data_IF_819912503178
#
_entry.id   IF_819912503178
#
_cell.length_a   1.000
_cell.length_b   1.000
_cell.length_c   1.000
_cell.angle_alpha   90.00
_cell.angle_beta   90.00
_cell.angle_gamma   90.00
#
_symmetry.space_group_name_H-M   'P 1'
#
loop_
_entity.id
_entity.type
_entity.pdbx_description
1 polymer ?
#
# COMPACT_ATOMS: atom_id res chain seq x y z
N UNK A 1 12.33 -3.74 -14.14
CA UNK A 1 10.87 -3.98 -14.69
C UNK A 1 10.26 -3.02 -16.07
N UNK A 2 10.49 -4.42 -16.95
CA UNK A 2 10.25 -4.02 -17.92
C UNK A 2 8.78 -3.94 -18.25
N UNK A 3 8.41 -2.54 -18.60
CA UNK A 3 7.27 -1.83 -18.88
C UNK A 3 6.61 -2.82 -20.37
N UNK A 4 5.36 -2.75 -20.10
CA UNK A 4 4.53 -3.68 -21.34
C UNK A 4 4.62 -2.95 -22.16
N UNK A 5 4.70 -3.26 -23.09
CA UNK A 5 4.64 -2.33 -24.50
C UNK A 5 3.46 -1.94 -25.22
N UNK A 6 3.22 -0.99 -25.76
CA UNK A 6 1.81 -0.22 -25.91
C UNK A 6 0.90 -1.01 -26.89
N UNK A 7 1.85 -1.63 -28.05
CA UNK A 7 1.57 -2.96 -28.97
C UNK A 7 0.91 -4.41 -28.50
N UNK A 8 1.43 -4.80 -26.59
CA UNK A 8 0.95 -5.96 -26.06
C UNK A 8 -0.37 -5.51 -25.30
N UNK A 9 -0.07 -4.29 -24.57
CA UNK A 9 -1.45 -3.35 -24.01
C UNK A 9 -2.88 -3.14 -25.04
N UNK A 10 -2.58 -2.89 -26.42
CA UNK A 10 -3.63 -3.15 -26.95
C UNK A 10 -4.35 -4.47 -27.02
N UNK A 11 -3.65 -5.52 -26.57
CA UNK A 11 -4.66 -6.60 -26.80
C UNK A 11 -5.68 -6.53 -26.06
N UNK A 12 -5.22 -5.88 -24.72
CA UNK A 12 -6.27 -5.92 -23.64
C UNK A 12 -7.77 -4.92 -23.64
N UNK A 13 -7.63 -4.45 -24.93
CA UNK A 13 -8.36 -3.48 -24.78
C UNK A 13 -10.18 -3.96 -25.13
N UNK A 14 -10.40 -5.34 -25.15
CA UNK A 14 -11.60 -5.81 -25.41
C UNK A 14 -11.96 -5.92 -23.78
N UNK A 15 -11.25 -5.89 -22.67
CA UNK A 15 -11.98 -5.30 -21.05
C UNK A 15 -12.24 -4.13 -21.07
N UNK A 16 -13.90 -4.21 -20.48
CA UNK A 16 -14.03 -3.34 -20.20
C UNK A 16 -13.72 -1.94 -19.28
N UNK A 17 -12.73 -2.35 -18.36
CA UNK A 17 -11.77 -1.72 -17.49
C UNK A 17 -10.64 -1.13 -18.32
N UNK A 18 -10.22 -1.15 -19.58
CA UNK A 18 -9.29 -0.80 -20.50
C UNK A 18 -9.41 -0.04 -21.61
N UNK A 19 -9.24 1.58 -21.70
CA UNK A 19 -9.59 2.05 -22.54
C UNK A 19 -8.34 3.01 -23.22
N UNK A 20 -8.06 3.16 -24.66
CA UNK A 20 -7.63 3.64 -25.45
C UNK A 20 -7.69 5.25 -24.81
N UNK A 21 -6.61 6.17 -24.52
CA UNK A 21 -7.18 7.54 -24.60
C UNK A 21 -5.45 8.26 -25.03
N UNK A 22 -5.97 9.39 -25.45
CA UNK A 22 -5.29 10.61 -25.42
C UNK A 22 -5.36 11.70 -24.96
N UNK A 23 -4.54 12.29 -24.12
CA UNK A 23 -4.43 13.27 -23.30
C UNK A 23 -3.53 13.99 -23.50
N UNK A 24 -4.14 15.70 -23.65
CA UNK A 24 -3.37 16.82 -23.74
C UNK A 24 -2.65 17.15 -23.12
N UNK A 25 -1.41 16.91 -22.49
CA UNK A 25 -0.66 17.72 -21.70
C UNK A 25 0.25 19.52 -22.18
N UNK A 26 0.02 20.20 -20.93
CA UNK A 26 1.08 21.43 -20.81
C UNK A 26 2.29 21.15 -19.76
N UNK A 27 3.29 21.22 -20.40
CA UNK A 27 4.26 21.58 -19.34
C UNK A 27 5.26 22.58 -19.35
N UNK A 28 6.43 22.88 -18.39
CA UNK A 28 7.12 23.82 -18.47
C UNK A 28 8.74 22.89 -18.91
N UNK A 29 9.95 23.07 -19.03
CA UNK A 29 10.99 22.51 -19.03
C UNK A 29 11.86 24.02 -19.35
N UNK A 30 12.58 23.26 -17.87
CA UNK A 30 13.59 24.23 -17.71
C UNK A 30 14.81 24.91 -19.64
N UNK A 31 15.69 25.60 -19.47
CA UNK A 31 16.34 25.71 -20.86
C UNK A 31 17.37 24.56 -21.23
N UNK A 32 17.73 23.61 -20.12
CA UNK A 32 19.00 22.73 -20.21
C UNK A 32 18.34 21.68 -20.62
N UNK A 33 16.90 21.59 -20.89
CA UNK A 33 16.24 20.57 -21.99
C UNK A 33 15.63 21.21 -23.28
N UNK A 34 16.33 22.09 -23.70
CA UNK A 34 15.99 22.59 -24.75
C UNK A 34 16.54 21.60 -25.79
N UNK A 35 17.70 21.30 -25.86
CA UNK A 35 18.39 20.10 -26.69
C UNK A 35 17.90 19.04 -27.17
N UNK A 36 16.90 18.34 -25.76
CA UNK A 36 16.12 17.48 -25.69
C UNK A 36 14.93 16.93 -25.42
N UNK A 37 14.21 17.76 -25.94
CA UNK A 37 12.62 17.95 -25.46
C UNK A 37 11.77 16.80 -25.89
N UNK A 38 12.22 16.26 -26.46
CA UNK A 38 11.41 14.63 -26.68
C UNK A 38 11.41 13.51 -25.66
N UNK A 39 13.45 13.44 -25.70
CA UNK A 39 13.71 12.98 -24.36
C UNK A 39 13.12 13.17 -22.96
N UNK A 40 13.14 14.16 -23.09
CA UNK A 40 12.60 14.74 -21.38
C UNK A 40 11.33 14.62 -21.12
N UNK A 41 10.17 14.75 -21.88
CA UNK A 41 9.04 14.52 -22.31
C UNK A 41 8.80 13.38 -22.09
N UNK A 42 9.08 12.11 -22.62
CA UNK A 42 9.58 10.84 -22.66
C UNK A 42 9.14 10.22 -21.21
N UNK A 43 10.66 10.92 -20.84
CA UNK A 43 11.02 10.29 -19.32
C UNK A 43 9.58 10.85 -18.62
N UNK A 44 9.64 11.73 -18.37
CA UNK A 44 8.34 12.68 -17.56
C UNK A 44 7.02 11.74 -17.67
N UNK A 45 6.39 11.34 -18.79
CA UNK A 45 5.11 10.59 -19.14
C UNK A 45 5.47 9.18 -18.66
N UNK A 46 6.49 8.33 -18.82
CA UNK A 46 7.19 7.60 -18.35
C UNK A 46 6.86 6.73 -16.68
N UNK A 47 7.07 8.45 -15.92
CA UNK A 47 7.54 8.63 -14.63
C UNK A 47 5.92 8.46 -14.44
N UNK A 48 4.88 8.57 -14.96
CA UNK A 48 3.20 8.66 -14.65
C UNK A 48 2.91 6.98 -14.69
N UNK A 49 3.23 6.36 -15.61
CA UNK A 49 3.01 4.68 -15.36
C UNK A 49 3.09 4.23 -14.29
N UNK A 50 1.32 3.41 -14.12
CA UNK A 50 1.38 2.99 -12.68
C UNK A 50 0.92 3.96 -11.70
N UNK A 51 0.44 5.21 -11.94
CA UNK A 51 0.14 6.43 -11.22
C UNK A 51 -1.06 6.38 -11.75
N UNK A 52 -2.18 7.23 -10.69
CA UNK A 52 -3.52 6.87 -11.20
C UNK A 52 -3.48 8.26 -11.23
N UNK A 53 -4.54 9.10 -12.53
CA UNK A 53 -4.36 10.19 -12.72
C UNK A 53 -5.81 10.88 -13.39
N UNK A 54 -6.30 11.96 -12.43
CA UNK A 54 -7.88 12.59 -12.75
C UNK A 54 -8.07 12.82 -13.91
N UNK A 55 -7.72 13.27 -14.76
CA UNK A 55 -7.35 13.93 -16.14
C UNK A 55 -7.92 12.88 -16.62
N UNK A 56 -8.03 11.80 -16.66
CA UNK A 56 -8.28 10.34 -17.40
C UNK A 56 -8.64 9.60 -16.47
N UNK A 57 -9.10 9.64 -15.67
CA UNK A 57 -10.09 9.06 -14.65
C UNK A 57 -9.43 7.71 -14.16
N UNK A 58 -8.09 7.36 -14.40
CA UNK A 58 -7.41 6.44 -14.31
C UNK A 58 -5.93 6.28 -14.55
N UNK A 59 -5.51 4.98 -14.67
CA UNK A 59 -3.65 4.67 -14.28
C UNK A 59 -3.48 4.36 -15.43
N UNK A 60 -2.35 4.73 -16.48
CA UNK A 60 -1.68 4.65 -17.81
C UNK A 60 -0.73 3.18 -17.56
N UNK A 61 -1.24 2.28 -18.01
CA UNK A 61 0.02 0.74 -17.99
C UNK A 61 0.41 0.81 -19.64
N UNK A 62 0.39 1.62 -20.31
CA UNK A 62 1.43 1.22 -21.51
C UNK A 62 1.42 2.78 -22.02
N UNK A 63 2.39 3.80 -22.77
CA UNK A 63 2.42 4.77 -23.40
C UNK A 63 2.73 4.38 -24.57
N UNK A 64 2.06 5.06 -25.34
CA UNK A 64 1.86 5.22 -26.71
C UNK A 64 2.60 6.65 -28.15
N UNK A 65 1.99 6.77 -28.79
CA UNK A 65 2.77 7.81 -29.29
C UNK A 65 2.79 9.40 -28.79
N UNK A 66 3.85 10.03 -28.70
CA UNK A 66 3.87 11.42 -27.82
C UNK A 66 4.56 12.35 -29.06
N UNK A 67 3.27 13.30 -29.62
CA UNK A 67 3.14 14.37 -30.38
C UNK A 67 3.59 15.63 -29.93
N UNK A 68 4.08 16.14 -29.62
CA UNK A 68 4.40 17.49 -29.45
C UNK A 68 3.36 18.54 -30.68
N UNK A 69 2.63 19.25 -29.82
CA UNK A 69 1.72 20.79 -30.50
C UNK A 69 2.69 21.50 -30.60
N UNK A 70 2.44 22.23 -32.01
CA UNK A 70 3.37 23.59 -32.20
C UNK A 70 2.73 24.66 -32.13
N UNK A 71 3.12 25.85 -31.88
CA UNK A 71 4.79 25.93 -31.21
C UNK A 71 5.15 25.92 -29.55
N UNK A 72 6.09 25.44 -29.75
CA UNK A 72 6.95 25.31 -28.39
C UNK A 72 7.22 26.86 -28.17
N UNK A 73 6.98 27.88 -27.14
CA UNK A 73 6.98 28.89 -26.89
C UNK A 73 7.89 29.27 -25.32
N UNK A 74 8.46 30.40 -25.22
CA UNK A 74 9.11 30.85 -23.89
C UNK A 74 8.36 32.22 -23.90
N UNK A 75 7.84 32.68 -22.43
CA UNK A 75 7.18 33.92 -22.32
C UNK A 75 8.29 34.51 -21.67
N UNK A 76 8.48 35.79 -22.37
CA UNK A 76 9.37 37.00 -22.16
C UNK A 76 9.67 37.03 -20.52
N UNK A 77 8.80 36.94 -19.52
CA UNK A 77 9.55 36.71 -18.16
C UNK A 77 10.30 35.35 -17.43
N UNK A 78 10.05 34.05 -18.23
CA UNK A 78 9.91 33.03 -17.75
C UNK A 78 11.79 32.27 -18.36
N UNK A 79 12.15 32.08 -17.58
CA UNK A 79 13.54 30.84 -18.06
C UNK A 79 12.71 29.80 -18.16
N UNK A 80 11.68 29.06 -18.89
CA UNK A 80 11.46 27.74 -19.17
C UNK A 80 10.75 28.01 -20.66
N UNK A 81 11.12 26.92 -21.33
CA UNK A 81 9.85 26.63 -22.59
C UNK A 81 8.53 25.87 -21.78
N UNK A 82 7.33 26.48 -22.42
CA UNK A 82 5.72 25.99 -22.73
C UNK A 82 5.97 25.14 -23.93
N UNK A 83 5.72 24.22 -23.29
CA UNK A 83 5.22 22.57 -24.20
C UNK A 83 4.20 22.42 -24.10
N UNK A 84 3.13 22.34 -25.08
CA UNK A 84 1.86 21.23 -25.35
C UNK A 84 2.46 19.98 -26.12
N UNK A 85 1.81 18.47 -25.62
CA UNK A 85 1.80 17.74 -26.01
C UNK A 85 0.64 17.05 -26.05
N UNK A 86 0.78 15.90 -27.11
CA UNK A 86 -0.63 15.17 -26.89
C UNK A 86 0.38 13.52 -26.69
N UNK A 87 -0.27 12.64 -25.51
CA UNK A 87 0.20 11.37 -25.45
C UNK A 87 -0.87 10.49 -25.59
N UNK A 88 -0.46 9.36 -26.03
CA UNK A 88 -1.53 8.34 -26.66
C UNK A 88 -1.38 7.34 -25.53
N UNK A 89 -2.16 6.72 -24.37
CA UNK A 89 -2.20 5.78 -23.71
C UNK A 89 -3.24 4.83 -23.66
N UNK A 90 -2.95 3.39 -22.97
CA UNK A 90 -3.82 2.31 -22.48
C UNK A 90 -3.30 3.06 -21.21
N UNK A 91 -4.75 3.16 -21.06
CA UNK A 91 -5.57 3.13 -19.47
C UNK A 91 -6.42 2.13 -18.69
N UNK A 92 -6.18 1.72 -17.67
CA UNK A 92 -6.92 0.93 -16.38
C UNK A 92 -7.56 2.39 -16.17
N UNK A 93 -9.17 1.97 -16.73
CA UNK A 93 -10.38 2.71 -15.78
C UNK A 93 -10.42 2.55 -14.70
N UNK A 94 -10.32 2.67 -13.72
CA UNK A 94 -10.75 2.78 -12.32
C UNK A 94 -11.69 3.46 -11.83
N UNK A 95 -12.97 3.07 -11.90
CA UNK A 95 -14.15 4.35 -11.37
C UNK A 95 -14.45 3.83 -9.99
N UNK A 96 -14.65 5.36 -9.60
CA UNK A 96 -15.42 4.88 -7.91
C UNK A 96 -16.40 4.82 -8.05
N UNK A 97 -16.87 3.94 -7.02
CA UNK A 97 -17.81 3.23 -6.46
C UNK A 97 -18.76 4.55 -6.77
N UNK A 98 -19.83 4.97 -7.63
CA UNK A 98 -20.35 6.07 -6.67
C UNK A 98 -21.77 5.93 -5.80
N UNK A 99 -21.99 6.82 -5.26
CA UNK A 99 -22.71 6.99 -3.76
C UNK A 99 -24.17 6.08 -3.51
N UNK A 100 -24.62 5.12 -4.27
CA UNK A 100 -25.69 4.10 -3.96
C UNK A 100 -24.86 2.84 -3.47
N UNK A 101 -25.32 2.90 -2.29
CA UNK A 101 -25.04 1.42 -1.08
C UNK A 101 -26.29 0.94 -1.19
N UNK A 102 -26.37 0.43 -2.69
CA UNK A 102 -28.15 -0.36 -2.87
C UNK A 102 -27.57 -1.34 -3.33
N UNK A 103 -26.96 -2.33 -2.43
CA UNK A 103 -26.49 -4.06 -3.41
C UNK A 103 -25.72 -4.13 -4.30
N UNK A 104 -25.71 -3.58 -5.13
CA UNK A 104 -25.76 -4.31 -6.72
C UNK A 104 -24.01 -3.35 -7.06
N UNK A 105 -23.44 -2.71 -6.36
CA UNK A 105 -22.15 -1.49 -6.75
C UNK A 105 -21.25 -2.44 -6.21
N UNK A 106 -20.87 -3.86 -6.31
CA UNK A 106 -19.77 -4.28 -6.80
C UNK A 106 -19.09 -4.67 -7.49
N UNK A 107 -18.20 -3.48 -8.05
CA UNK A 107 -17.21 -3.81 -8.72
C UNK A 107 -16.00 -4.74 -8.61
N UNK A 108 -16.40 -6.45 -8.89
CA UNK A 108 -14.85 -6.90 -8.70
C UNK A 108 -13.98 -6.62 -9.94
N UNK A 109 -12.54 -5.81 -9.54
CA UNK A 109 -11.48 -6.04 -10.27
C UNK A 109 -10.78 -6.87 -10.84
N UNK A 110 -11.07 -7.73 -11.81
CA UNK A 110 -10.49 -9.25 -12.47
C UNK A 110 -9.45 -8.79 -12.75
N UNK A 111 -7.90 -8.79 -12.33
CA UNK A 111 -6.69 -8.58 -12.65
C UNK A 111 -6.16 -10.11 -13.18
N UNK A 112 -5.48 -10.02 -14.18
CA UNK A 112 -4.56 -11.49 -15.06
C UNK A 112 -3.78 -11.67 -14.44
N UNK A 113 -3.81 -13.17 -13.87
CA UNK A 113 -2.92 -14.21 -12.78
C UNK A 113 -1.30 -13.87 -13.59
N UNK A 114 -0.82 -13.49 -12.98
CA UNK A 114 0.89 -13.32 -13.27
C UNK A 114 1.55 -15.48 -13.05
N UNK A 115 0.49 -15.48 -12.31
CA UNK A 115 0.61 -17.34 -12.18
C UNK A 115 -0.88 -17.76 -11.49
N UNK A 116 -0.85 -19.07 -11.88
CA UNK A 116 -2.52 -19.29 -11.41
C UNK A 116 -1.73 -20.56 -10.80
N UNK A 117 -2.03 -20.81 -9.40
CA UNK A 117 -1.06 -22.33 -8.93
C UNK A 117 -3.04 -22.96 -8.10
N UNK A 118 -2.97 -23.97 -7.82
CA UNK A 118 -4.08 -24.63 -7.45
C UNK A 118 -5.19 -24.37 -6.80
N UNK A 119 -4.86 -23.14 -6.12
CA UNK A 119 -5.64 -22.61 -5.12
C UNK A 119 -5.44 -21.09 -5.12
N UNK A 120 -4.79 -20.51 -5.77
CA UNK A 120 -4.77 -19.14 -5.75
C UNK A 120 -4.05 -18.53 -7.34
N UNK A 121 -4.36 -17.34 -7.37
CA UNK A 121 -4.06 -15.97 -8.52
C UNK A 121 -2.80 -15.54 -8.00
N UNK A 122 -1.43 -15.30 -8.23
CA UNK A 122 -0.29 -14.28 -7.77
C UNK A 122 -0.60 -13.10 -8.90
N UNK A 123 -0.56 -12.09 -8.11
CA UNK A 123 -0.51 -10.68 -8.61
C UNK A 123 0.46 -9.87 -7.87
N UNK A 124 1.83 -9.01 -8.50
CA UNK A 124 2.14 -8.19 -8.15
C UNK A 124 1.37 -6.77 -7.95
N UNK A 125 1.31 -5.80 -6.59
CA UNK A 125 1.21 -4.61 -6.84
C UNK A 125 1.77 -4.08 -5.12
N UNK A 126 2.75 -3.61 -5.48
CA UNK A 126 3.66 -3.25 -4.28
C UNK A 126 2.58 -1.42 -4.18
N UNK A 127 3.15 -1.41 -2.18
CA UNK A 127 2.60 0.25 -1.16
C UNK A 127 1.81 0.63 -1.85
N UNK A 128 1.61 1.45 -3.36
CA UNK A 128 0.80 2.25 -3.49
C UNK A 128 -0.59 2.27 -3.76
N UNK A 129 -1.37 0.81 -3.71
CA UNK A 129 -2.60 1.08 -4.08
C UNK A 129 -3.33 1.32 -2.45
N UNK A 130 -2.87 0.98 -1.47
CA UNK A 130 -3.15 1.62 -0.11
C UNK A 130 -3.23 3.13 0.19
N UNK A 131 -2.33 3.86 -0.37
CA UNK A 131 -2.20 5.44 -0.65
C UNK A 131 -3.68 5.99 -1.62
N UNK A 132 -3.60 4.69 -2.81
CA UNK A 132 -4.65 5.58 -3.40
C UNK A 132 -5.92 5.42 -3.16
N UNK A 133 -6.75 4.44 -2.35
CA UNK A 133 -7.57 3.88 -2.09
C UNK A 133 -7.30 4.63 -0.81
N UNK A 134 -7.05 5.16 -0.17
CA UNK A 134 -7.07 5.75 1.03
C UNK A 134 -7.06 7.44 0.63
N UNK A 135 -7.33 7.80 -0.85
CA UNK A 135 -7.50 9.21 -1.27
C UNK A 135 -9.10 8.74 -1.88
N UNK A 136 -9.51 7.57 -2.57
CA UNK A 136 -10.65 7.40 -3.56
C UNK A 136 -11.69 7.15 -2.07
N UNK A 137 -11.42 6.04 -0.85
CA UNK A 137 -12.77 5.61 -0.29
C UNK A 137 -12.46 5.83 1.05
N UNK A 138 -13.69 6.17 1.77
CA UNK A 138 -13.17 6.74 3.08
C UNK A 138 -13.11 5.56 3.96
N UNK A 139 -13.10 4.31 3.54
CA UNK A 139 -12.42 2.88 4.33
C UNK A 139 -11.68 2.24 3.41
N UNK A 140 -10.92 1.33 3.61
CA UNK A 140 -10.23 0.23 2.85
C UNK A 140 -9.83 -1.17 3.58
N UNK A 141 -9.91 -2.40 3.19
CA UNK A 141 -9.76 -3.07 3.88
C UNK A 141 -8.28 -3.75 2.81
N UNK A 142 -6.99 -4.01 3.31
CA UNK A 142 -5.55 -4.60 2.86
C UNK A 142 -5.96 -5.94 3.50
N UNK A 143 -5.35 -6.95 2.56
CA UNK A 143 -5.13 -8.56 3.02
C UNK A 143 -3.82 -8.84 2.04
N UNK A 144 -2.99 -9.81 2.37
CA UNK A 144 -1.99 -10.52 1.29
C UNK A 144 -3.03 -11.99 1.10
N UNK A 145 -2.06 -12.60 0.29
CA UNK A 145 -2.79 -13.53 -0.32
C UNK A 145 -2.69 -15.07 0.75
N UNK A 146 -2.62 -14.67 1.84
CA UNK A 146 -2.79 -16.02 3.25
C UNK A 146 -3.54 -16.04 4.06
N UNK A 147 -4.46 -14.98 3.86
CA UNK A 147 -5.73 -14.60 4.45
C UNK A 147 -7.10 -14.76 3.88
N UNK A 148 -8.04 -15.84 4.15
CA UNK A 148 -9.53 -15.79 3.38
C UNK A 148 -10.73 -15.54 4.62
N UNK A 149 -11.41 -14.59 3.90
CA UNK A 149 -12.89 -14.70 4.70
C UNK A 149 -13.67 -15.60 4.91
N UNK A 150 -14.26 -16.16 5.83
CA UNK A 150 -15.24 -16.91 6.65
C UNK A 150 -16.36 -15.94 6.24
N UNK A 151 -16.64 -14.64 6.56
CA UNK A 151 -17.73 -13.79 6.32
C UNK A 151 -17.01 -12.60 5.59
N UNK A 152 -17.98 -11.77 5.08
CA UNK A 152 -18.14 -10.74 4.74
C UNK A 152 -18.52 -9.25 5.40
N UNK A 153 -19.39 -9.80 6.46
CA UNK A 153 -19.86 -9.27 7.89
C UNK A 153 -18.98 -8.00 8.60
N UNK A 154 -18.55 -6.89 8.00
CA UNK A 154 -17.50 -5.80 8.44
C UNK A 154 -18.03 -4.83 9.36
N UNK A 155 -19.68 -5.25 9.52
CA UNK A 155 -20.16 -4.19 10.48
C UNK A 155 -19.72 -3.27 11.87
N UNK A 156 -19.24 -4.97 12.61
CA UNK A 156 -19.13 -4.35 13.48
C UNK A 156 -17.52 -3.70 14.05
N UNK A 157 -16.67 -3.91 13.07
CA UNK A 157 -15.65 -3.21 13.25
C UNK A 157 -15.58 -1.81 12.52
N UNK A 158 -16.50 -1.36 11.96
CA UNK A 158 -16.58 -0.45 11.18
C UNK A 158 -17.55 0.18 12.53
N UNK A 159 -18.42 -0.40 13.28
CA UNK A 159 -19.45 0.48 14.20
C UNK A 159 -18.10 0.77 15.28
N UNK A 160 -17.53 0.08 15.49
CA UNK A 160 -16.19 0.11 17.01
C UNK A 160 -14.94 1.57 15.80
N UNK A 161 -14.79 1.50 15.38
CA UNK A 161 -14.10 2.62 14.32
C UNK A 161 -14.82 4.00 14.57
N UNK A 162 -16.17 3.56 14.17
CA UNK A 162 -16.95 4.86 14.05
C UNK A 162 -17.15 5.63 15.19
N UNK A 163 -17.67 4.62 16.75
CA UNK A 163 -17.54 5.22 18.00
C UNK A 163 -16.18 6.16 18.85
N UNK A 164 -15.47 5.62 18.02
CA UNK A 164 -14.24 6.35 18.57
C UNK A 164 -13.43 5.09 19.70
N UNK A 165 -14.08 4.02 19.78
CA UNK A 165 -13.26 2.84 21.27
C UNK A 165 -11.99 2.53 20.51
N UNK A 166 -11.72 2.37 19.62
CA UNK A 166 -10.61 1.89 18.68
C UNK A 166 -10.16 2.89 17.64
N UNK A 167 -8.60 2.90 17.49
CA UNK A 167 -8.18 3.94 15.80
C UNK A 167 -8.42 3.31 15.22
N UNK A 168 -9.19 4.47 13.69
CA UNK A 168 -9.48 4.73 12.56
C UNK A 168 -8.38 3.32 11.73
N UNK A 169 -7.61 1.97 12.71
CA UNK A 169 -6.74 1.46 12.09
C UNK A 169 -6.50 0.06 12.51
N UNK A 170 -6.87 -0.62 12.05
CA UNK A 170 -7.63 -2.51 12.44
C UNK A 170 -6.43 -3.26 12.33
N UNK A 171 -5.38 -3.89 13.07
CA UNK A 171 -5.08 -4.95 13.05
C UNK A 171 -5.71 -6.64 12.62
N UNK A 172 -5.55 -6.90 12.13
CA UNK A 172 -6.07 -8.98 12.46
C UNK A 172 -5.77 -9.37 13.33
N UNK A 173 -4.36 -9.69 13.95
CA UNK A 173 -4.44 -10.41 14.48
C UNK A 173 -2.69 -10.18 14.92
N UNK A 174 -2.23 -10.74 16.42
CA UNK A 174 -1.03 -10.52 16.58
C UNK A 174 0.36 -11.58 16.19
N UNK A 175 1.49 -11.37 16.49
CA UNK A 175 2.06 -12.47 16.27
C UNK A 175 2.96 -13.12 16.62
N UNK A 176 2.63 -13.53 18.28
CA UNK A 176 2.79 -14.08 19.47
C UNK A 176 3.98 -13.71 19.60
N UNK A 177 5.67 -12.48 18.82
CA UNK A 177 6.02 -12.06 19.47
C UNK A 177 6.53 -10.60 19.59
N UNK A 178 7.37 -10.19 20.58
CA UNK A 178 7.11 -8.78 20.40
C UNK A 178 7.93 -7.79 19.61
N UNK A 179 7.46 -6.51 19.07
CA UNK A 179 7.86 -5.57 18.27
C UNK A 179 9.31 -5.91 18.35
N UNK A 180 10.02 -5.46 18.94
CA UNK A 180 11.58 -5.50 19.09
C UNK A 180 12.13 -6.58 18.54
N UNK A 181 11.65 -7.70 18.91
CA UNK A 181 12.34 -8.90 18.16
C UNK A 181 12.80 -8.89 16.82
N UNK A 182 11.48 -8.24 15.70
CA UNK A 182 11.55 -8.53 14.63
C UNK A 182 12.12 -6.78 13.68
N UNK A 183 12.27 -6.23 14.64
CA UNK A 183 12.24 -4.87 14.44
C UNK A 183 14.06 -4.11 15.06
N UNK A 184 15.35 -4.02 13.75
CA UNK A 184 16.31 -3.55 13.99
C UNK A 184 16.42 -2.49 14.92
N UNK A 185 17.08 -1.67 15.61
CA UNK A 185 17.42 -0.53 15.87
C UNK A 185 17.17 0.44 15.43
N UNK A 186 18.43 0.36 14.25
CA UNK A 186 18.26 1.68 13.13
C UNK A 186 16.84 1.96 12.52
N UNK A 187 15.98 1.16 12.50
CA UNK A 187 14.88 1.28 12.09
C UNK A 187 14.32 2.76 12.81
N UNK A 188 14.81 2.69 14.10
CA UNK A 188 13.48 3.54 14.72
C UNK A 188 14.18 5.12 15.03
N UNK A 189 15.26 5.32 14.19
CA UNK A 189 15.55 6.49 13.57
C UNK A 189 15.00 7.11 12.51
N UNK A 190 14.11 6.37 11.81
CA UNK A 190 13.68 6.64 10.68
C UNK A 190 11.95 6.98 11.17
N UNK A 191 11.38 6.41 11.86
CA UNK A 191 9.42 6.52 12.39
C UNK A 191 10.20 7.35 13.87
N UNK A 192 9.07 8.18 13.44
CA UNK A 192 9.05 9.36 14.68
C UNK A 192 8.33 8.69 15.67
N UNK A 193 8.74 9.26 17.29
CA UNK A 193 8.29 8.96 18.53
C UNK A 193 8.65 7.42 19.09
N UNK A 194 9.78 6.79 18.34
CA UNK A 194 10.36 5.96 19.44
C UNK A 194 10.53 6.59 20.94
N UNK A 195 9.62 6.10 22.02
CA UNK A 195 10.40 6.59 23.42
C UNK A 195 10.85 5.45 24.26
N UNK A 196 11.46 4.33 23.69
CA UNK A 196 12.50 3.47 24.56
C UNK A 196 11.93 2.03 25.33
N UNK A 197 10.68 2.10 25.61
CA UNK A 197 10.31 2.01 27.21
C UNK A 197 8.85 1.03 26.78
N UNK A 198 8.42 0.59 25.72
CA UNK A 198 7.73 -0.74 25.67
C UNK A 198 7.24 -1.69 24.29
N UNK A 199 9.06 -2.29 24.24
CA UNK A 199 8.72 -2.95 22.94
C UNK A 199 8.19 -4.69 23.56
N UNK A 200 7.96 -4.78 24.78
CA UNK A 200 7.88 -6.18 25.42
C UNK A 200 6.31 -6.48 24.69
N UNK A 201 6.02 -5.56 23.62
CA UNK A 201 4.34 -5.36 22.85
C UNK A 201 4.07 -6.03 22.07
N UNK A 202 3.47 -7.44 22.03
CA UNK A 202 3.31 -8.25 20.81
C UNK A 202 2.86 -7.60 19.70
N UNK A 203 3.86 -7.90 18.78
CA UNK A 203 3.72 -7.28 17.26
C UNK A 203 2.43 -7.87 16.24
N UNK A 204 1.79 -6.70 15.54
CA UNK A 204 0.71 -7.01 14.89
C UNK A 204 0.74 -6.95 13.44
N UNK A 205 0.24 -8.67 13.16
CA UNK A 205 0.39 -8.85 11.63
C UNK A 205 -0.58 -8.20 10.50
N UNK A 206 0.79 -7.35 9.91
CA UNK A 206 -0.28 -6.49 8.37
C UNK A 206 -0.57 -7.61 7.35
N UNK A 207 -0.97 -8.71 7.68
CA UNK A 207 -1.92 -9.20 6.52
C UNK A 207 -3.17 -9.16 6.22
N UNK A 208 -3.56 -8.29 7.61
CA UNK A 208 -5.51 -7.70 7.41
C UNK A 208 -4.77 -6.42 8.11
N UNK A 209 -5.31 -5.74 7.45
CA UNK A 209 -5.55 -4.22 8.06
C UNK A 209 -6.89 -3.69 7.48
N UNK A 210 -7.83 -3.17 8.42
CA UNK A 210 -9.07 -2.29 8.02
C UNK A 210 -8.61 -0.89 8.25
N UNK A 211 -8.63 0.24 7.37
CA UNK A 211 -8.12 1.65 7.93
C UNK A 211 -9.38 2.35 7.27
N UNK A 212 -9.68 3.25 8.18
CA UNK A 212 -10.70 4.46 7.86
C UNK A 212 -9.95 5.50 7.95
N UNK A 213 -9.90 6.28 6.63
CA UNK A 213 -9.21 7.97 6.47
C UNK A 213 -9.83 8.35 7.40
N UNK A 214 -8.78 9.03 8.38
CA UNK A 214 -8.31 10.20 9.08
C UNK A 214 -7.25 10.77 9.58
N UNK A 215 -6.81 12.19 10.16
CA UNK A 215 -5.71 12.70 9.91
C UNK A 215 -4.90 11.94 11.11
N UNK A 216 -5.11 10.61 11.73
CA UNK A 216 -4.70 9.85 12.25
C UNK A 216 -4.24 8.93 11.29
N UNK A 217 -5.01 8.01 10.64
CA UNK A 217 -4.51 6.90 9.45
C UNK A 217 -3.41 7.58 8.46
N UNK A 218 -3.61 8.76 7.94
CA UNK A 218 -2.79 9.79 7.29
C UNK A 218 -1.27 9.97 7.44
N UNK A 219 -1.46 10.55 9.13
CA UNK A 219 0.18 10.29 9.33
C UNK A 219 0.81 8.93 9.54
N UNK A 220 0.16 7.84 9.80
CA UNK A 220 0.99 6.14 10.09
C UNK A 220 0.96 6.15 8.71
N UNK A 221 0.42 6.10 7.65
CA UNK A 221 0.79 5.68 6.22
C UNK A 221 1.78 6.52 5.55
N UNK A 222 2.10 7.99 6.14
CA UNK A 222 2.44 8.57 5.54
C UNK A 222 3.86 8.66 6.03
N UNK A 223 4.23 7.87 7.42
CA UNK A 223 5.54 7.54 8.10
C UNK A 223 5.63 6.25 7.41
N UNK A 224 4.98 4.94 6.88
CA UNK A 224 5.19 3.97 6.78
C UNK A 224 5.71 3.97 5.41
N UNK A 225 5.00 5.21 4.97
CA UNK A 225 5.69 5.05 3.06
C UNK A 225 6.88 5.77 2.90
N UNK A 226 7.29 6.92 3.68
CA UNK A 226 8.75 7.30 4.40
C UNK A 226 9.59 6.19 4.17
N UNK A 227 9.63 5.33 5.21
CA UNK A 227 10.59 4.33 5.76
C UNK A 227 9.91 3.16 4.83
N UNK A 228 9.69 2.68 3.50
CA UNK A 228 9.48 2.23 2.73
C UNK A 228 9.70 2.53 1.32
N UNK A 229 9.99 3.84 1.53
CA UNK A 229 10.85 4.81 0.04
C UNK A 229 12.63 4.94 0.96
N UNK A 230 12.58 4.38 2.01
CA UNK A 230 14.82 4.50 2.33
C UNK A 230 14.83 2.62 2.63
N UNK A 231 16.01 2.62 1.87
CA UNK A 231 16.11 1.21 2.11
C UNK A 231 16.52 0.79 3.08
N UNK A 232 17.32 1.70 4.09
CA UNK A 232 18.04 1.52 5.21
C UNK A 232 17.15 0.85 6.54
N UNK A 233 15.59 2.01 6.16
CA UNK A 233 14.68 1.68 6.90
C UNK A 233 13.63 0.19 6.77
N UNK A 234 13.19 0.28 5.33
CA UNK A 234 12.51 -1.00 5.03
C UNK A 234 13.34 -2.17 4.57
N UNK A 235 14.67 -2.55 4.35
CA UNK A 235 15.52 -3.39 3.87
C UNK A 235 16.78 -3.10 5.04
N UNK A 236 17.13 -2.75 5.69
CA UNK A 236 17.90 -3.00 5.86
C UNK A 236 19.15 -4.62 6.07
N UNK A 237 20.20 -4.18 5.36
CA UNK A 237 21.39 -5.57 5.04
C UNK A 237 21.79 -6.39 5.89
N UNK A 238 21.29 -5.79 7.72
CA UNK A 238 22.46 -6.19 8.52
C UNK A 238 21.48 -7.55 9.36
N UNK A 239 20.50 -8.17 8.69
CA UNK A 239 19.46 -9.30 9.06
C UNK A 239 18.96 -10.41 8.54
N UNK A 240 18.67 -11.45 8.99
CA UNK A 240 18.38 -12.47 8.26
C UNK A 240 16.77 -12.42 7.58
N UNK A 241 16.29 -12.62 6.72
CA UNK A 241 15.04 -12.32 6.60
C UNK A 241 14.38 -13.43 7.79
N UNK A 242 14.45 -14.75 7.58
CA UNK A 242 13.90 -15.46 8.37
C UNK A 242 13.74 -15.59 9.86
N UNK A 243 12.94 -15.02 10.53
CA UNK A 243 13.03 -15.40 12.13
C UNK A 243 13.24 -16.67 12.36
N UNK A 244 13.98 -16.19 13.50
CA UNK A 244 14.76 -17.95 14.55
C UNK A 244 13.95 -17.97 15.44
N UNK A 245 13.79 -19.41 15.95
CA UNK A 245 12.48 -19.52 16.99
C UNK A 245 12.86 -18.66 18.46
N UNK A 246 14.03 -18.30 18.55
CA UNK A 246 14.24 -17.20 19.74
C UNK A 246 13.60 -15.90 20.08
N UNK A 247 12.95 -15.64 18.38
CA UNK A 247 12.04 -14.89 18.63
C UNK A 247 10.96 -14.62 19.73
N UNK A 248 10.49 -16.17 19.89
CA UNK A 248 9.36 -15.89 20.96
C UNK A 248 9.94 -16.24 22.45
N UNK A 249 11.34 -16.26 22.50
CA UNK A 249 11.86 -16.97 24.20
C UNK A 249 12.68 -15.74 24.30
N UNK A 250 13.28 -14.57 24.19
CA UNK A 250 14.39 -14.32 24.23
C UNK A 250 14.04 -12.49 24.79
N UNK A 251 13.75 -12.31 26.13
CA UNK A 251 13.34 -11.00 26.28
C UNK A 251 14.22 -9.85 25.78
N UNK A 252 15.39 -9.57 25.56
CA UNK A 252 16.72 -9.04 25.93
C UNK A 252 17.05 -8.69 24.22
N UNK A 253 17.07 -8.81 23.36
CA UNK A 253 17.35 -9.18 21.82
C UNK A 253 16.74 -8.52 20.99
N UNK A 254 17.31 -7.01 20.61
CA UNK A 254 16.52 -6.72 19.08
C UNK A 254 16.90 -7.08 18.59
N UNK A 255 16.20 -6.87 17.33
CA UNK A 255 16.22 -7.14 15.40
C UNK A 255 16.94 -8.78 15.14
N UNK A 256 16.38 -9.72 16.12
CA UNK A 256 16.81 -11.14 15.75
C UNK A 256 16.26 -11.40 14.20
N UNK A 257 15.46 -11.02 13.41
CA UNK A 257 15.05 -10.76 12.63
C UNK A 257 14.31 -9.43 11.71
N UNK A 258 13.61 -9.51 10.70
CA UNK A 258 13.33 -8.33 10.30
C UNK A 258 11.77 -8.03 9.00
N UNK A 259 11.25 -8.23 9.62
CA UNK A 259 9.18 -7.99 9.31
C UNK A 259 8.86 -6.82 9.17
N UNK A 260 9.27 -6.16 8.11
CA UNK A 260 9.17 -4.58 8.06
C UNK A 260 8.07 -4.02 8.27
N UNK A 261 7.44 -4.54 7.04
CA UNK A 261 6.14 -4.11 7.13
C UNK A 261 5.45 -4.09 8.37
N UNK A 262 5.17 -5.09 9.13
CA UNK A 262 4.47 -5.17 10.58
C UNK A 262 5.25 -4.51 11.79
N UNK A 263 6.43 -4.48 11.80
CA UNK A 263 7.31 -3.90 12.53
C UNK A 263 6.81 -2.06 12.84
N UNK A 264 7.20 -1.92 11.89
CA UNK A 264 6.80 -0.16 11.14
C UNK A 264 5.35 -0.04 11.67
N UNK A 265 4.46 -0.53 11.04
CA UNK A 265 2.97 -0.11 11.07
C UNK A 265 2.36 -0.13 12.69
N UNK A 266 2.89 -1.17 13.33
CA UNK A 266 2.85 -1.73 14.42
C UNK A 266 3.39 -0.45 15.50
N UNK A 267 4.99 0.14 15.52
CA UNK A 267 5.32 0.65 16.41
C UNK A 267 4.57 2.10 15.89
N UNK A 268 4.59 2.41 15.02
CA UNK A 268 3.66 3.92 14.56
C UNK A 268 2.31 4.19 15.12
N UNK A 269 1.31 3.15 15.23
CA UNK A 269 0.40 2.74 15.54
C UNK A 269 0.13 2.99 17.14
N UNK A 270 1.15 1.91 17.59
CA UNK A 270 1.60 2.06 19.17
C UNK A 270 1.77 3.29 19.77
N UNK A 271 2.58 4.16 18.96
CA UNK A 271 3.07 5.42 19.87
C UNK A 271 1.94 5.99 19.38
N UNK A 272 1.25 6.65 18.12
CA UNK A 272 0.02 7.33 18.07
C UNK A 272 -1.02 7.00 19.10
N UNK A 273 -1.18 6.07 19.45
CA UNK A 273 -2.10 5.45 20.35
C UNK A 273 -2.11 5.70 22.01
N UNK A 274 -0.50 5.57 22.31
CA UNK A 274 -0.19 5.91 23.45
C UNK A 274 -0.04 8.24 23.36
N UNK A 275 0.13 8.55 22.78
CA UNK A 275 0.42 9.90 22.52
C UNK A 275 -1.30 10.62 22.87
N UNK A 276 -2.66 9.56 22.25
CA UNK A 276 -3.75 10.36 22.18
C UNK A 276 -4.44 9.84 23.66
N UNK A 277 -3.69 8.56 23.98
CA UNK A 277 -4.19 8.44 25.89
C UNK A 277 -3.62 9.35 26.72
N UNK A 278 -2.41 9.31 26.52
CA UNK A 278 -1.30 10.48 27.54
C UNK A 278 -1.82 11.52 27.30
N UNK A 279 -2.15 12.23 26.12
CA UNK A 279 -3.43 13.73 26.00
C UNK A 279 -4.64 13.35 26.47
N UNK A 280 -5.21 12.11 27.38
CA UNK A 280 -6.37 11.79 28.33
C UNK A 280 -7.55 11.60 27.54
N UNK A 281 -7.74 11.03 26.59
CA UNK A 281 -8.32 10.59 25.88
C UNK A 281 -8.53 8.71 26.24
N UNK A 282 -9.06 8.58 27.36
CA UNK A 282 -9.57 7.36 28.17
C UNK A 282 -10.17 6.52 26.92
N UNK A 283 -10.44 6.80 26.53
CA UNK A 283 -12.24 6.37 25.81
C UNK A 283 -11.28 5.23 24.70
N UNK A 284 -10.30 5.67 24.35
CA UNK A 284 -9.56 4.48 23.05
C UNK A 284 -8.83 3.41 23.75
N UNK A 285 -9.61 2.41 23.43
CA UNK A 285 -8.83 1.17 23.43
C UNK A 285 -8.09 1.00 22.56
N UNK A 286 -6.54 0.64 23.51
CA UNK A 286 -5.14 0.50 22.43
C UNK A 286 -5.17 -1.37 21.86
N UNK A 287 -4.88 -1.22 20.76
CA UNK A 287 -4.09 -2.84 19.73
C UNK A 287 -4.10 -3.57 20.82
N UNK A 288 -3.09 -3.18 21.98
CA UNK A 288 -2.51 -3.84 23.18
C UNK A 288 -2.96 -3.91 24.04
N UNK A 289 -4.25 -3.33 24.62
CA UNK A 289 -5.02 -3.60 25.89
C UNK A 289 -5.70 -4.92 25.52
N UNK A 290 -5.69 -6.29 26.73
CA UNK A 290 -6.43 -7.36 26.04
C UNK A 290 -8.22 -7.14 25.96
N UNK A 291 -8.47 -6.10 26.76
CA UNK A 291 -9.91 -6.02 26.14
C UNK A 291 -10.19 -5.21 24.99
N UNK A 292 -9.02 -5.19 23.88
CA UNK A 292 -9.10 -5.03 22.55
C UNK A 292 -10.08 -5.83 21.62
N UNK A 293 -11.13 -5.33 20.90
CA UNK A 293 -12.24 -5.93 20.40
C UNK A 293 -11.60 -6.54 19.11
N UNK A 294 -10.45 -6.67 18.52
CA UNK A 294 -9.82 -7.22 17.49
C UNK A 294 -9.21 -8.41 17.90
N UNK A 295 -9.02 -9.03 19.38
CA UNK A 295 -8.74 -9.93 19.90
C UNK A 295 -9.92 -11.49 19.68
N UNK A 296 -11.32 -10.54 19.53
CA UNK A 296 -12.27 -11.56 19.50
C UNK A 296 -12.92 -11.57 18.01
N UNK A 297 -12.93 -10.28 17.57
CA UNK A 297 -14.17 -10.31 16.53
C UNK A 297 -13.17 -10.83 15.03
N UNK A 298 -12.27 -10.60 15.12
CA UNK A 298 -11.04 -10.56 13.93
C UNK A 298 -10.95 -12.22 13.34
N UNK A 299 -10.33 -13.38 14.71
CA UNK A 299 -10.29 -14.11 14.81
C UNK A 299 -11.42 -15.38 14.22
N UNK A 300 -12.62 -14.95 14.24
CA UNK A 300 -13.74 -15.68 13.44
C UNK A 300 -14.01 -15.18 12.23
N UNK A 301 -13.73 -14.08 11.55
CA UNK A 301 -14.12 -13.44 10.48
C UNK A 301 -12.72 -14.66 9.13
N UNK A 302 -11.30 -14.97 10.12
CA UNK A 302 -10.56 -15.04 8.75
C UNK A 302 -9.62 -16.66 9.83
N UNK A 303 -9.64 -17.14 8.44
CA UNK A 303 -8.83 -18.26 8.07
C UNK A 303 -7.68 -18.24 7.57
N UNK A 304 -6.61 -18.50 8.40
CA UNK A 304 -5.46 -18.74 7.48
C UNK A 304 -5.18 -19.75 7.09
N UNK A 305 -5.11 -19.86 5.61
CA UNK A 305 -4.63 -21.23 4.71
C UNK A 305 -3.26 -21.90 5.64
N UNK A 306 -3.79 -22.41 6.37
CA UNK A 306 -2.61 -23.73 6.65
C UNK A 306 -1.17 -23.97 5.57
N UNK A 307 -0.30 -23.94 5.56
CA UNK A 307 0.61 -23.83 4.86
C UNK A 307 0.87 -25.49 5.52
N UNK A 308 0.43 -26.76 4.53
CA UNK A 308 0.75 -27.55 3.91
C UNK A 308 2.20 -28.04 3.05
N UNK A 309 2.91 -27.32 3.89
CA UNK A 309 4.07 -27.63 3.81
C UNK A 309 4.46 -28.92 3.50
N UNK A 310 4.31 -29.85 4.20
CA UNK A 310 4.65 -31.33 3.65
C UNK A 310 4.06 -31.05 2.10
N UNK A 311 2.68 -30.89 1.62
CA UNK A 311 2.35 -31.72 0.80
C UNK A 311 2.80 -30.32 -0.69
N UNK A 312 3.36 -29.31 -0.49
CA UNK A 312 3.85 -28.49 -1.23
C UNK A 312 5.46 -29.11 -1.36
N UNK A 313 6.01 -29.71 -0.51
CA UNK A 313 7.35 -30.02 -0.87
C UNK A 313 7.43 -31.41 -1.71
N UNK A 314 6.31 -32.21 -1.24
CA UNK A 314 5.89 -33.50 -2.22
C UNK A 314 5.69 -33.03 -3.74
N UNK A 315 5.27 -31.74 -3.87
CA UNK A 315 5.03 -30.92 -5.33
C UNK A 315 6.23 -31.02 -5.94
N UNK A 316 6.84 -30.49 -5.45
CA UNK A 316 8.22 -29.99 -5.87
C UNK A 316 9.43 -30.52 -5.45
N UNK A 317 9.51 -31.90 -5.47
CA UNK A 317 10.15 -33.01 -6.03
C UNK A 317 10.98 -32.96 -7.53
N UNK A 318 11.34 -31.93 -8.26
CA UNK A 318 12.35 -32.42 -8.89
C UNK A 318 13.49 -32.39 -8.89
#
# INVERSE_FOLDING_TARGET
MDLISYADAKKFLDDSLIEECIERRHITLGWQHSGNIGESIRRLVESSIGQFRKQISGVPIALGTIRLLKPIYILEDHNCMHVDFEVQMIVLKVQPGGEKCDGEGEKIISCKAKQVLKHGVVGTVFGNIGMQAYLEFDSFIYCDTSVHFTSNDFREHFNLINSGKVSPFLFGLGTYHGIKHATLQETFEYIPLFNGKHFDIEMQEANFIIVKRSEFTREILKWALLCAFTLDCIEPRKVPWDCPEEIFYSNRVYGLCHRMDQSVLSTLIYNAEEEIVGKGNKKLIRHYDFLHPSHRLIKHMLARRQSNSEKMAKLYKC
#
